data_IF_486777601152
#
_entry.id   IF_486777601152
#
_cell.length_a   1.000
_cell.length_b   1.000
_cell.length_c   1.000
_cell.angle_alpha   90.00
_cell.angle_beta   90.00
_cell.angle_gamma   90.00
#
_symmetry.space_group_name_H-M   'P 1'
#
loop_
_entity.id
_entity.type
_entity.pdbx_description
1 polymer ?
#
# COMPACT_ATOMS: atom_id res chain seq x y z
N UNK A 1 -2.45 -4.00 9.33
CA UNK A 1 -1.17 -4.33 9.00
C UNK A 1 -1.08 -4.09 7.25
N UNK A 2 -0.27 -4.28 6.74
CA UNK A 2 -0.01 -4.40 4.57
C UNK A 2 0.89 -4.81 4.50
N UNK A 3 1.33 -5.64 3.41
CA UNK A 3 2.27 -5.95 2.50
C UNK A 3 2.57 -4.72 1.38
N UNK A 4 3.73 -4.94 0.99
CA UNK A 4 4.55 -3.88 0.04
C UNK A 4 5.20 -4.63 -0.98
N UNK A 5 5.27 -4.35 -2.33
CA UNK A 5 5.92 -4.74 -3.36
C UNK A 5 5.65 -4.15 -4.54
N UNK A 6 6.66 -4.06 -5.55
CA UNK A 6 6.49 -3.48 -6.77
C UNK A 6 4.93 -3.44 -7.62
N UNK A 7 4.67 -4.73 -7.19
CA UNK A 7 3.08 -5.25 -8.06
C UNK A 7 2.10 -4.54 -6.99
N UNK A 8 2.52 -4.52 -6.04
CA UNK A 8 1.04 -3.61 -5.08
C UNK A 8 0.96 -2.60 -4.80
N UNK A 9 2.01 -2.02 -4.98
CA UNK A 9 2.81 -0.79 -4.19
C UNK A 9 2.38 -1.27 -2.61
N UNK A 10 1.53 -0.87 -2.14
CA UNK A 10 0.69 -1.26 -0.62
C UNK A 10 -0.82 -2.24 -1.17
N UNK A 11 -0.36 -3.31 -0.39
CA UNK A 11 -1.83 -4.33 -0.24
C UNK A 11 -2.04 -4.53 1.19
N UNK A 12 -3.40 -3.95 1.73
CA UNK A 12 -3.91 -4.11 3.31
C UNK A 12 -4.18 -5.52 3.54
N UNK A 13 -3.61 -6.02 5.04
CA UNK A 13 -4.37 -7.14 5.55
C UNK A 13 -5.57 -7.17 5.71
N UNK A 14 -6.05 -7.88 5.78
CA UNK A 14 -7.42 -7.95 6.52
C UNK A 14 -7.53 -9.34 7.40
N UNK A 15 -7.06 -10.49 7.24
CA UNK A 15 -7.46 -11.45 8.07
C UNK A 15 -5.83 -12.51 7.74
N UNK A 16 -5.41 -12.47 9.25
CA UNK A 16 -4.60 -13.58 9.66
C UNK A 16 -5.00 -14.91 10.04
N UNK A 17 -4.41 -15.58 8.97
CA UNK A 17 -4.74 -17.61 9.65
C UNK A 17 -3.53 -18.32 9.73
N UNK A 18 -3.52 -19.19 10.66
CA UNK A 18 -2.48 -20.14 10.59
C UNK A 18 -2.84 -21.31 11.97
N UNK A 19 -3.07 -22.62 10.80
CA UNK A 19 -3.97 -23.42 10.92
C UNK A 19 -5.63 -23.51 11.29
N UNK A 20 -5.93 -23.69 12.71
CA UNK A 20 -7.15 -23.65 12.38
C UNK A 20 -7.36 -22.06 13.18
N UNK A 21 -6.68 -21.40 13.79
CA UNK A 21 -6.33 -20.02 14.65
C UNK A 21 -6.93 -18.63 13.14
N UNK A 22 -8.09 -17.83 13.43
CA UNK A 22 -8.27 -16.93 12.11
C UNK A 22 -8.05 -15.88 13.23
N UNK A 23 -7.32 -14.80 12.94
CA UNK A 23 -7.40 -12.88 13.24
C UNK A 23 -7.82 -12.16 12.35
N UNK A 24 -8.67 -11.74 12.60
CA UNK A 24 -9.23 -10.67 11.94
C UNK A 24 -8.52 -9.49 12.02
N UNK A 25 -7.83 -8.72 11.31
CA UNK A 25 -7.26 -7.61 11.38
C UNK A 25 -8.04 -6.19 11.52
N UNK A 26 -8.18 -5.34 12.06
CA UNK A 26 -8.82 -3.87 12.00
C UNK A 26 -10.82 -4.26 11.00
N UNK A 27 -10.93 -5.13 11.98
CA UNK A 27 -12.73 -5.50 10.92
C UNK A 27 -12.67 -5.86 9.38
N UNK A 28 -11.35 -6.40 9.05
CA UNK A 28 -11.03 -6.65 7.30
C UNK A 28 -10.94 -5.41 6.73
N UNK A 29 -10.94 -4.10 7.40
CA UNK A 29 -11.05 -2.97 6.80
C UNK A 29 -9.52 -2.32 6.52
N UNK A 30 -9.67 -1.43 5.12
CA UNK A 30 -8.26 -0.44 5.28
C UNK A 30 -7.57 -0.06 6.35
N UNK A 31 -6.69 0.14 7.17
CA UNK A 31 -6.23 0.83 8.26
C UNK A 31 -5.60 2.51 7.25
N UNK A 32 -6.11 3.34 7.89
CA UNK A 32 -6.07 4.78 7.36
C UNK A 32 -4.06 5.37 6.84
N UNK A 33 -3.78 4.39 7.86
CA UNK A 33 -1.86 4.82 7.31
C UNK A 33 -1.66 4.11 6.06
N UNK A 34 -2.13 2.86 5.97
CA UNK A 34 -1.96 1.75 4.39
C UNK A 34 -2.87 2.62 3.26
N UNK A 35 -4.01 3.18 3.90
CA UNK A 35 -4.49 4.03 2.58
C UNK A 35 -3.82 5.47 2.22
N UNK A 36 -3.49 5.83 3.08
CA UNK A 36 -2.50 7.12 3.03
C UNK A 36 -1.24 7.36 2.12
N UNK A 37 -0.11 5.86 2.71
CA UNK A 37 0.53 5.37 2.08
C UNK A 37 0.70 5.10 0.67
N UNK A 38 -0.52 4.22 0.03
CA UNK A 38 -1.18 3.85 -1.28
C UNK A 38 -1.04 5.03 -1.82
N UNK A 39 -2.04 5.80 -1.47
CA UNK A 39 -2.35 7.22 -2.58
C UNK A 39 -1.58 8.37 -3.16
N UNK A 40 -0.75 7.99 -1.42
CA UNK A 40 1.08 9.15 -1.85
C UNK A 40 1.85 8.85 -3.06
N UNK A 41 2.22 7.44 -2.49
CA UNK A 41 3.47 6.60 -3.67
C UNK A 41 2.44 6.65 -4.96
N UNK A 42 1.35 5.90 -5.09
CA UNK A 42 0.61 6.06 -6.60
C UNK A 42 0.49 7.84 -7.09
N UNK A 43 0.37 8.05 -6.35
CA UNK A 43 0.28 9.59 -6.95
C UNK A 43 1.24 10.63 -7.25
N UNK A 44 2.58 10.16 -6.71
CA UNK A 44 3.49 10.33 -7.22
C UNK A 44 4.00 9.67 -8.17
N UNK A 45 3.77 8.09 -8.76
CA UNK A 45 3.91 7.40 -9.91
C UNK A 45 3.16 7.72 -10.80
N UNK A 46 2.20 8.43 -10.87
CA UNK A 46 1.34 9.20 -12.04
C UNK A 46 1.28 10.31 -11.79
N UNK A 47 2.35 10.95 -11.60
CA UNK A 47 2.55 12.44 -11.97
C UNK A 47 1.48 13.40 -10.82
N UNK A 48 0.67 13.01 -10.51
CA UNK A 48 -0.36 13.86 -9.84
C UNK A 48 0.19 14.37 -8.81
N UNK A 49 1.35 14.14 -7.61
CA UNK A 49 1.57 14.64 -6.89
C UNK A 49 3.28 15.01 -7.13
N UNK A 50 3.95 15.92 -6.36
CA UNK A 50 5.16 16.49 -6.73
C UNK A 50 6.30 15.42 -5.81
N UNK A 51 7.19 14.65 -6.77
CA UNK A 51 8.56 14.34 -6.95
C UNK A 51 9.44 14.76 -6.32
N UNK A 52 9.45 14.65 -4.75
CA UNK A 52 10.41 15.57 -4.16
C UNK A 52 11.51 14.70 -3.54
N UNK A 53 11.82 13.43 -4.77
CA UNK A 53 12.81 12.64 -3.90
C UNK A 53 13.47 12.56 -5.52
N UNK A 54 12.63 13.19 -6.16
CA UNK A 54 13.37 12.07 -8.15
C UNK A 54 13.28 10.82 -8.49
N UNK A 55 12.16 10.10 -7.39
CA UNK A 55 11.63 8.44 -8.34
C UNK A 55 11.50 8.08 -9.34
N UNK A 56 10.55 9.48 -10.27
CA UNK A 56 10.27 8.85 -11.26
C UNK A 56 11.49 9.59 -12.15
N UNK A 57 11.76 8.64 -12.98
CA UNK A 57 12.46 9.44 -14.43
C UNK A 57 11.86 8.62 -15.46
N UNK A 58 11.93 9.72 -17.04
CA UNK A 58 12.03 9.18 -18.27
C UNK A 58 12.08 7.77 -18.84
N UNK A 59 11.26 7.02 -19.17
CA UNK A 59 11.75 5.69 -19.94
C UNK A 59 11.75 5.95 -21.45
N UNK A 60 12.66 6.10 -22.10
CA UNK A 60 13.05 6.49 -23.61
C UNK A 60 13.22 4.99 -23.95
#
# INVERSE_FOLDING_TARGET
MFGTGTAAVISPVGELAEGNYKMIINDGKIGKLSQKLYDTITAIQWGSAEDKFGWIVPVI
#
